data_IF_994089776732
#
_entry.id   IF_994089776732
#
_cell.length_a   1.000
_cell.length_b   1.000
_cell.length_c   1.000
_cell.angle_alpha   90.00
_cell.angle_beta   90.00
_cell.angle_gamma   90.00
#
_symmetry.space_group_name_H-M   'P 1'
#
loop_
_entity.id
_entity.type
_entity.pdbx_description
1 polymer ?
#
# COMPACT_ATOMS: atom_id res chain seq x y z
N UNK A 1 17.63 3.09 13.48
CA UNK A 1 18.80 1.94 14.26
C UNK A 1 20.27 1.93 13.41
N UNK A 2 20.06 1.61 12.35
CA UNK A 2 21.31 1.46 11.30
C UNK A 2 22.42 2.65 11.68
N UNK A 3 21.75 3.73 12.02
CA UNK A 3 23.18 4.91 11.91
C UNK A 3 23.39 5.18 13.59
N UNK A 4 22.42 4.12 14.45
CA UNK A 4 23.11 3.96 15.69
C UNK A 4 21.99 5.72 16.70
N UNK A 5 20.61 6.56 15.84
CA UNK A 5 20.27 7.27 16.40
C UNK A 5 19.10 7.59 16.73
N UNK A 6 18.53 5.88 17.35
CA UNK A 6 17.93 5.47 18.14
C UNK A 6 16.90 4.09 17.44
N UNK A 7 16.06 3.82 18.30
CA UNK A 7 15.54 1.91 18.15
C UNK A 7 14.00 2.18 18.14
N UNK A 8 13.52 0.98 17.11
CA UNK A 8 12.36 0.82 16.92
C UNK A 8 11.36 -0.24 18.33
N UNK A 9 10.88 0.66 19.04
CA UNK A 9 9.94 0.21 20.12
C UNK A 9 8.70 -0.16 20.28
N UNK A 10 8.32 -0.03 19.07
CA UNK A 10 6.86 -0.30 18.71
C UNK A 10 6.49 0.00 17.35
N UNK A 11 5.90 -1.18 16.62
CA UNK A 11 5.03 -0.28 15.52
C UNK A 11 3.34 -0.50 14.93
N UNK A 12 2.99 1.13 14.96
CA UNK A 12 1.76 1.30 14.95
C UNK A 12 1.18 -0.22 13.66
N UNK A 13 1.88 0.39 12.48
CA UNK A 13 1.01 -0.84 11.57
C UNK A 13 1.10 -2.25 11.88
N UNK A 14 1.58 -2.51 13.42
CA UNK A 14 1.59 -4.56 13.57
C UNK A 14 0.71 -4.15 14.65
N UNK A 15 0.56 -3.05 15.14
CA UNK A 15 -0.35 -2.99 16.33
C UNK A 15 -2.01 -2.49 16.19
N UNK A 16 -2.05 -1.58 15.29
CA UNK A 16 -3.40 -1.15 14.89
C UNK A 16 -4.40 -1.75 13.71
N UNK A 17 -3.66 -3.59 13.35
CA UNK A 17 -4.50 -3.99 12.39
C UNK A 17 -4.35 -3.69 11.07
N UNK A 18 -4.93 -4.15 9.90
CA UNK A 18 -4.79 -4.09 8.57
C UNK A 18 -5.57 -2.40 8.66
N UNK A 19 -4.55 -1.80 8.34
CA UNK A 19 -5.30 -0.17 8.29
C UNK A 19 -4.39 0.31 7.11
N UNK A 20 -4.97 0.77 5.90
CA UNK A 20 -4.80 1.83 4.73
C UNK A 20 -3.95 3.10 5.22
N UNK A 21 -2.57 2.86 4.86
CA UNK A 21 -1.95 4.23 4.61
C UNK A 21 -2.03 5.14 3.71
N UNK A 22 -1.71 4.20 2.57
CA UNK A 22 -2.41 5.03 1.34
C UNK A 22 -3.07 4.35 0.69
N UNK A 23 -3.78 5.40 -0.22
CA UNK A 23 -4.49 4.76 -1.51
C UNK A 23 -4.42 5.88 -2.87
N UNK A 24 -4.20 5.19 -3.91
CA UNK A 24 -4.83 5.75 -5.11
C UNK A 24 -6.03 6.04 -5.70
N UNK A 25 -5.91 7.77 -5.72
CA UNK A 25 -7.51 7.85 -6.12
C UNK A 25 -7.10 8.67 -7.04
N UNK A 26 -8.27 8.85 -7.81
CA UNK A 26 -8.96 9.89 -9.09
C UNK A 26 -10.25 10.43 -8.98
N UNK A 27 -10.69 11.84 -9.77
CA UNK A 27 -11.60 11.67 -9.74
C UNK A 27 -12.89 10.71 -10.62
N UNK A 28 -14.06 10.77 -10.14
CA UNK A 28 -15.02 9.72 -10.56
C UNK A 28 -15.08 9.93 -12.44
N UNK A 29 -14.89 11.02 -12.96
CA UNK A 29 -15.27 11.36 -14.11
C UNK A 29 -14.03 11.03 -14.74
N UNK A 30 -12.75 10.91 -14.32
CA UNK A 30 -11.39 10.60 -14.69
C UNK A 30 -11.87 8.75 -14.91
N UNK A 31 -12.12 8.35 -14.05
CA UNK A 31 -12.26 6.82 -13.84
C UNK A 31 -13.50 6.33 -15.23
N UNK A 32 -14.54 7.11 -15.48
CA UNK A 32 -15.62 7.37 -16.48
C UNK A 32 -15.21 7.09 -18.09
N UNK A 33 -14.15 8.39 -17.59
CA UNK A 33 -13.62 9.05 -19.16
C UNK A 33 -12.74 7.76 -20.06
N UNK A 34 -11.40 7.35 -19.12
CA UNK A 34 -10.42 6.97 -19.11
C UNK A 34 -10.50 5.10 -18.46
N UNK A 35 -11.22 4.78 -18.70
CA UNK A 35 -11.09 3.09 -17.45
C UNK A 35 -9.59 2.06 -18.07
N UNK A 36 -9.46 2.15 -19.45
CA UNK A 36 -8.65 1.60 -20.38
C UNK A 36 -7.36 2.11 -19.37
N UNK A 37 -7.09 3.23 -19.47
CA UNK A 37 -5.97 3.97 -18.19
C UNK A 37 -5.57 3.31 -17.10
N UNK A 38 -6.34 3.39 -16.20
CA UNK A 38 -6.74 3.15 -15.19
C UNK A 38 -6.30 1.40 -14.66
N UNK A 39 -7.03 0.91 -16.18
CA UNK A 39 -6.66 -0.73 -15.87
C UNK A 39 -5.60 -1.21 -16.08
N UNK A 40 -4.60 -0.21 -17.15
CA UNK A 40 -2.94 -0.56 -17.35
C UNK A 40 -2.83 -0.21 -16.12
N UNK A 41 -2.75 0.99 -15.63
CA UNK A 41 -2.07 1.48 -14.06
C UNK A 41 -2.15 0.66 -13.05
N UNK A 42 -3.39 0.23 -12.68
CA UNK A 42 -3.62 -1.27 -12.00
C UNK A 42 -2.65 -2.38 -12.27
N UNK A 43 -2.78 -2.59 -13.26
CA UNK A 43 -2.27 -3.66 -13.92
C UNK A 43 -0.67 -3.99 -13.81
N UNK A 44 0.25 -2.88 -13.79
CA UNK A 44 1.46 -2.45 -13.35
C UNK A 44 1.58 -2.07 -11.97
N UNK A 45 0.61 -1.98 -11.06
CA UNK A 45 1.06 -2.30 -9.61
C UNK A 45 0.59 -3.11 -9.45
N UNK A 46 -0.19 -4.02 -10.11
CA UNK A 46 -0.08 -5.81 -9.44
C UNK A 46 0.80 -6.46 -9.75
N UNK A 47 1.96 -6.01 -10.82
CA UNK A 47 3.04 -6.67 -11.49
C UNK A 47 3.83 -6.42 -10.42
N UNK A 48 4.03 -4.91 -10.18
CA UNK A 48 4.79 -4.73 -8.65
C UNK A 48 4.63 -5.22 -7.45
N UNK A 49 3.20 -5.39 -7.29
CA UNK A 49 3.39 -6.36 -5.65
C UNK A 49 4.16 -7.54 -5.84
N UNK A 50 3.50 -8.39 -6.79
CA UNK A 50 4.05 -10.19 -7.55
C UNK A 50 5.49 -9.89 -7.33
N UNK A 51 6.05 -9.04 -8.02
CA UNK A 51 7.76 -8.99 -7.82
C UNK A 51 7.96 -8.80 -6.40
N UNK A 52 7.29 -7.74 -5.53
CA UNK A 52 7.89 -7.44 -4.17
C UNK A 52 7.77 -8.99 -3.35
N UNK A 53 6.78 -9.75 -3.98
CA UNK A 53 5.90 -10.76 -3.13
C UNK A 53 7.20 -12.50 -3.57
N UNK A 54 7.64 -11.97 -4.62
CA UNK A 54 8.28 -13.24 -5.29
C UNK A 54 9.95 -13.01 -4.85
N UNK A 55 10.58 -11.80 -5.09
CA UNK A 55 11.91 -11.63 -4.98
C UNK A 55 12.43 -11.22 -3.06
N UNK A 56 13.86 -11.43 -3.26
CA UNK A 56 14.36 -11.28 -2.13
C UNK A 56 14.32 -9.63 -1.49
N UNK A 57 14.40 -9.30 -0.15
CA UNK A 57 14.55 -8.15 -0.26
C UNK A 57 15.47 -7.43 -0.59
N UNK A 58 17.35 -7.84 -1.12
CA UNK A 58 18.52 -7.55 -1.75
C UNK A 58 18.71 -7.19 -3.17
N UNK A 59 17.03 -8.02 -3.69
CA UNK A 59 16.95 -7.78 -5.50
C UNK A 59 15.89 -6.85 -5.40
N UNK A 60 14.62 -6.72 -4.65
CA UNK A 60 13.81 -5.32 -4.72
C UNK A 60 14.79 -4.44 -4.09
N UNK A 61 15.71 -4.01 -2.91
CA UNK A 61 16.33 -3.21 -2.83
C UNK A 61 17.07 -2.63 -3.86
N UNK A 62 17.79 -3.34 -4.79
CA UNK A 62 18.72 -3.20 -5.90
C UNK A 62 17.63 -2.99 -7.27
N UNK A 63 16.47 -3.36 -7.14
CA UNK A 63 15.31 -2.69 -8.68
C UNK A 63 14.68 -1.25 -8.26
N UNK A 64 15.16 -0.91 -6.75
CA UNK A 64 14.38 0.61 -5.97
C UNK A 64 15.20 1.72 -6.11
N UNK A 65 16.61 1.19 -6.01
CA UNK A 65 18.17 1.49 -5.57
C UNK A 65 17.91 3.34 -6.43
N UNK A 66 17.65 3.53 -8.10
CA UNK A 66 17.74 4.35 -8.76
C UNK A 66 16.79 5.58 -8.57
N UNK A 67 15.72 5.07 -7.65
CA UNK A 67 14.49 6.26 -7.05
C UNK A 67 15.00 6.82 -5.47
N UNK A 68 15.88 6.06 -4.85
CA UNK A 68 16.81 6.67 -3.96
C UNK A 68 17.93 6.74 -3.56
N UNK A 69 18.89 7.11 -4.25
CA UNK A 69 20.28 7.66 -4.76
C UNK A 69 20.96 8.04 -3.47
N UNK A 70 19.97 8.87 -2.82
CA UNK A 70 20.80 9.26 -1.53
C UNK A 70 20.97 8.34 0.03
N UNK A 71 19.71 7.07 -0.56
CA UNK A 71 19.85 6.11 0.55
C UNK A 71 20.87 4.82 0.25
N UNK A 72 21.92 4.48 1.46
CA UNK A 72 23.13 3.39 0.92
C UNK A 72 22.25 2.19 0.79
N UNK A 73 22.34 1.62 -0.45
CA UNK A 73 21.87 -0.28 -0.75
C UNK A 73 21.27 -1.21 0.74
N UNK A 74 22.39 -0.84 1.82
CA UNK A 74 22.21 -2.06 2.53
C UNK A 74 20.82 -1.36 3.68
N UNK A 75 20.72 0.39 3.35
CA UNK A 75 19.53 0.74 4.40
C UNK A 75 18.22 0.34 3.15
N UNK A 76 18.09 0.24 2.27
CA UNK A 76 17.21 0.14 2.06
C UNK A 76 16.78 -1.95 1.64
N UNK A 77 17.93 -2.22 1.92
CA UNK A 77 17.82 -3.60 2.24
C UNK A 77 16.58 -3.71 3.09
N UNK A 78 17.24 -3.29 4.53
CA UNK A 78 16.90 -3.63 5.88
C UNK A 78 15.33 -2.78 6.02
N UNK A 79 14.95 -1.71 5.49
CA UNK A 79 13.74 -1.03 5.60
C UNK A 79 12.75 -2.38 4.46
N UNK A 80 13.30 -2.72 3.35
CA UNK A 80 12.33 -4.11 2.68
C UNK A 80 12.22 -4.88 3.40
N UNK A 81 13.31 -5.48 3.85
CA UNK A 81 13.14 -6.71 5.12
C UNK A 81 11.94 -6.36 6.63
N UNK A 82 12.29 -5.15 6.97
CA UNK A 82 10.85 -4.66 7.67
C UNK A 82 9.86 -5.01 7.47
N UNK A 83 9.51 -3.93 6.25
CA UNK A 83 7.96 -4.51 5.57
C UNK A 83 7.34 -5.36 5.08
N UNK A 84 8.26 -6.08 4.59
CA UNK A 84 7.94 -7.53 4.44
C UNK A 84 8.03 -8.52 5.98
N UNK A 85 8.43 -8.43 7.21
CA UNK A 85 8.22 -9.10 8.28
C UNK A 85 7.12 -8.14 9.14
N UNK A 86 6.78 -7.39 8.42
CA UNK A 86 5.61 -6.77 9.13
C UNK A 86 3.97 -6.83 8.65
N UNK A 87 4.02 -7.66 7.22
CA UNK A 87 3.30 -7.37 5.82
C UNK A 87 2.35 -6.43 5.81
N UNK A 88 3.40 -5.85 5.36
CA UNK A 88 3.05 -4.31 4.97
C UNK A 88 2.58 -4.10 3.57
N UNK A 89 3.09 -4.59 2.39
CA UNK A 89 2.77 -5.02 1.31
C UNK A 89 1.37 -6.39 1.29
N UNK A 90 0.50 -6.25 0.92
CA UNK A 90 -0.79 -7.68 0.69
C UNK A 90 -0.17 -8.23 -0.98
N UNK A 91 -1.07 -9.22 -0.93
CA UNK A 91 -0.55 -10.13 -2.22
C UNK A 91 -1.45 -9.74 -3.00
N UNK A 92 -2.33 -8.26 -2.98
CA UNK A 92 -2.99 -7.96 -4.44
C UNK A 92 -3.78 -6.36 -3.67
N UNK A 93 -4.36 -5.55 -4.72
CA UNK A 93 -4.70 -4.62 -5.08
C UNK A 93 -6.16 -4.15 -4.27
N UNK A 94 -6.67 -5.36 -3.75
CA UNK A 94 -8.13 -4.87 -2.94
C UNK A 94 -7.92 -4.54 -2.08
N UNK A 95 -8.76 -3.50 -2.65
CA UNK A 95 -9.21 -2.59 -0.69
C UNK A 95 -10.38 -2.78 0.06
N UNK A 96 -9.74 -3.67 1.14
CA UNK A 96 -10.80 -3.98 1.77
C UNK A 96 -11.72 -3.15 2.43
N UNK A 97 -13.45 -3.95 2.63
CA UNK A 97 -13.94 -3.28 2.73
C UNK A 97 -13.75 -2.77 4.70
N UNK A 98 -13.42 -4.06 5.56
CA UNK A 98 -13.05 -4.50 6.80
C UNK A 98 -12.01 -3.05 7.04
N UNK A 99 -10.59 -2.88 6.31
CA UNK A 99 -9.76 -1.90 6.43
C UNK A 99 -10.04 -0.25 6.33
N UNK A 100 -11.10 -0.43 5.76
CA UNK A 100 -11.70 0.79 5.48
C UNK A 100 -12.76 1.25 6.90
N UNK A 101 -13.44 0.32 6.96
CA UNK A 101 -14.22 0.76 8.09
C UNK A 101 -13.45 0.85 9.46
N UNK A 102 -12.54 0.13 9.57
CA UNK A 102 -11.20 0.64 10.98
C UNK A 102 -10.39 1.55 10.58
N UNK A 103 -10.38 2.54 9.77
CA UNK A 103 -9.64 3.60 9.51
C UNK A 103 -10.76 4.61 9.68
N UNK A 104 -11.89 4.35 9.63
CA UNK A 104 -13.38 5.63 9.65
C UNK A 104 -12.94 5.43 11.34
N UNK A 105 -13.39 3.77 12.00
CA UNK A 105 -13.44 3.61 13.15
C UNK A 105 -12.27 4.98 14.14
N UNK A 106 -10.90 4.38 13.85
CA UNK A 106 -9.67 5.33 14.24
C UNK A 106 -9.84 7.04 14.25
N UNK A 107 -10.60 7.20 13.42
CA UNK A 107 -10.59 9.04 12.67
C UNK A 107 -11.90 9.54 13.72
N UNK A 108 -12.88 8.49 13.48
CA UNK A 108 -13.89 8.48 14.61
C UNK A 108 -13.80 9.33 16.53
N UNK A 109 -12.75 7.62 16.73
CA UNK A 109 -12.59 8.08 18.24
C UNK A 109 -11.68 9.21 18.59
N UNK A 110 -10.29 9.37 17.75
CA UNK A 110 -9.81 10.62 17.55
C UNK A 110 -10.57 12.22 17.38
N UNK A 111 -11.68 11.78 17.25
CA UNK A 111 -12.80 13.20 16.73
C UNK A 111 -12.08 13.64 15.36
N UNK A 112 -11.77 13.42 14.84
CA UNK A 112 -11.35 13.76 12.97
C UNK A 112 -12.37 13.53 12.31
N UNK A 113 -13.14 12.41 12.36
CA UNK A 113 -14.32 11.71 11.50
C UNK A 113 -15.88 12.05 12.22
N UNK A 114 -16.73 13.29 11.84
CA UNK A 114 -17.96 13.56 12.03
C UNK A 114 -18.91 12.81 11.57
N UNK A 115 -18.54 12.51 10.42
CA UNK A 115 -19.69 11.95 9.80
C UNK A 115 -19.15 10.65 8.64
N UNK A 116 -19.39 9.36 8.84
CA UNK A 116 -18.88 8.41 7.98
C UNK A 116 -19.34 7.99 6.44
N UNK A 117 -18.55 7.63 5.86
CA UNK A 117 -18.63 7.57 4.22
C UNK A 117 -19.16 6.02 3.74
N UNK A 118 -20.18 6.01 3.51
CA UNK A 118 -20.08 4.48 3.17
C UNK A 118 -19.13 4.30 2.02
N UNK A 119 -18.44 3.06 2.05
CA UNK A 119 -17.84 2.27 1.17
C UNK A 119 -17.60 2.50 -0.35
N UNK A 120 -19.00 1.96 -0.65
CA UNK A 120 -19.47 1.72 -2.00
C UNK A 120 -19.16 3.19 -2.63
N UNK A 121 -19.24 4.70 -1.76
CA UNK A 121 -19.06 5.68 -2.59
C UNK A 121 -17.91 6.64 -2.97
N UNK A 122 -16.30 5.71 -2.28
CA UNK A 122 -15.86 6.26 -1.94
C UNK A 122 -14.32 5.02 -3.06
N UNK A 123 -15.05 3.67 -3.28
CA UNK A 123 -14.05 2.58 -3.45
C UNK A 123 -14.57 2.04 -4.25
N UNK A 124 -13.93 1.73 -5.31
CA UNK A 124 -14.11 0.58 -6.94
C UNK A 124 -13.08 -0.05 -6.51
N UNK A 125 -13.42 -1.43 -6.72
CA UNK A 125 -12.26 -2.57 -6.53
C UNK A 125 -12.22 -2.97 -7.83
N UNK A 126 -13.30 -2.84 -9.05
CA UNK A 126 -13.01 -3.60 -10.20
C UNK A 126 -11.90 -3.82 -10.98
N UNK A 127 -10.80 -2.29 -10.92
CA UNK A 127 -9.83 -2.34 -11.52
C UNK A 127 -8.91 -3.62 -11.04
N UNK A 128 -8.91 -3.37 -9.19
CA UNK A 128 -8.15 -4.29 -8.99
C UNK A 128 -8.32 -5.62 -9.24
N UNK A 129 -9.36 -6.37 -9.05
CA UNK A 129 -9.95 -7.72 -8.99
C UNK A 129 -9.44 -8.12 -10.52
N UNK A 130 -10.09 -7.37 -11.52
CA UNK A 130 -9.78 -7.56 -12.74
C UNK A 130 -7.80 -8.02 -13.38
N UNK A 131 -7.18 -6.72 -12.70
CA UNK A 131 -5.85 -7.12 -12.23
C UNK A 131 -5.31 -8.30 -12.06
N UNK A 132 -6.09 -8.86 -10.55
CA UNK A 132 -5.54 -9.98 -10.08
C UNK A 132 -5.50 -11.12 -10.84
N UNK A 133 -7.27 -11.35 -11.65
CA UNK A 133 -7.16 -12.68 -11.97
C UNK A 133 -6.19 -12.31 -13.75
N UNK A 134 -5.88 -11.43 -13.85
CA UNK A 134 -5.05 -11.27 -15.09
C UNK A 134 -3.76 -11.76 -15.20
N UNK A 135 -3.39 -11.71 -13.87
CA UNK A 135 -1.55 -12.02 -13.42
C UNK A 135 -1.50 -13.18 -13.20
#
# INVERSE_FOLDING_TARGET
>A
ELEGKGYVVASLGTDSGYVPYTAYCARKSYLDAHPDIIQKFTNALQKGMQYVNTHSPEEIAKTIQPQFQETPLENITAIVERYKAQDTWKDDLIFEKSSFELLQNILEEAGELTTRVPYEKLVTTEFAEKAKEAS
#
